data_IF_601726884259
#
_entry.id   IF_601726884259
#
_cell.length_a   1.000
_cell.length_b   1.000
_cell.length_c   1.000
_cell.angle_alpha   90.00
_cell.angle_beta   90.00
_cell.angle_gamma   90.00
#
_symmetry.space_group_name_H-M   'P 1'
#
loop_
_entity.id
_entity.type
_entity.pdbx_description
1 polymer ?
#
# COMPACT_ATOMS: atom_id res chain seq x y z
N UNK A 1 22.75 3.40 1.38
CA UNK A 1 21.76 5.01 1.26
C UNK A 1 21.05 5.18 1.96
N UNK A 2 20.27 5.06 3.19
CA UNK A 2 19.12 5.29 3.83
C UNK A 2 17.98 6.03 2.23
N UNK A 3 16.66 5.72 2.27
CA UNK A 3 15.17 6.31 1.11
C UNK A 3 15.35 7.67 1.70
N UNK A 4 15.22 8.57 1.03
CA UNK A 4 15.00 9.88 1.38
C UNK A 4 13.93 9.82 2.15
N UNK A 5 12.80 9.46 1.28
CA UNK A 5 11.29 9.55 2.00
C UNK A 5 11.14 8.94 3.61
N UNK A 6 12.17 7.93 3.86
CA UNK A 6 11.98 7.08 5.31
C UNK A 6 12.91 8.58 5.70
N UNK A 7 13.33 8.79 5.71
CA UNK A 7 14.23 10.21 6.81
C UNK A 7 12.79 11.33 6.87
N UNK A 8 12.60 12.11 6.10
CA UNK A 8 11.35 12.56 5.85
C UNK A 8 10.21 12.53 6.63
N UNK A 9 9.71 11.24 6.54
CA UNK A 9 9.04 10.51 7.27
C UNK A 9 9.23 10.69 8.76
N UNK A 10 10.23 10.29 9.15
CA UNK A 10 11.10 9.87 10.36
C UNK A 10 10.72 11.36 11.14
N UNK A 11 11.52 12.37 10.39
CA UNK A 11 12.11 13.94 10.45
C UNK A 11 10.53 14.15 11.09
N UNK A 12 9.41 14.41 10.20
CA UNK A 12 7.68 14.87 10.18
C UNK A 12 7.40 14.40 11.30
N UNK A 13 7.42 12.91 11.55
CA UNK A 13 7.19 11.81 12.78
C UNK A 13 7.71 12.46 14.32
N UNK A 14 8.70 12.95 14.26
CA UNK A 14 9.30 13.18 15.46
C UNK A 14 9.29 14.33 15.70
N UNK A 15 8.75 15.40 14.66
CA UNK A 15 8.13 16.51 15.67
C UNK A 15 7.05 16.78 16.10
N UNK A 16 6.19 15.82 16.31
CA UNK A 16 5.21 15.53 16.93
C UNK A 16 5.37 15.29 18.19
N UNK A 17 6.18 14.56 18.59
CA UNK A 17 6.72 13.99 19.82
C UNK A 17 7.04 15.33 21.04
N UNK A 18 6.70 14.29 21.89
CA UNK A 18 7.20 15.18 23.49
C UNK A 18 8.43 15.47 23.41
N UNK A 19 9.57 15.00 23.41
CA UNK A 19 10.87 15.18 23.21
C UNK A 19 11.26 16.11 22.38
N UNK A 20 10.63 16.35 21.06
CA UNK A 20 10.89 17.18 20.36
C UNK A 20 10.26 18.74 20.59
N UNK A 21 9.05 18.69 21.62
CA UNK A 21 8.86 19.69 22.07
C UNK A 21 9.42 20.04 22.80
N UNK A 22 10.02 19.44 23.72
CA UNK A 22 11.06 19.67 24.33
C UNK A 22 12.86 19.94 24.12
N UNK A 23 12.53 20.18 22.98
CA UNK A 23 14.05 20.99 21.83
C UNK A 23 14.75 19.76 21.78
N UNK A 24 14.92 18.13 22.14
CA UNK A 24 15.57 17.16 21.81
C UNK A 24 15.56 16.92 20.39
N UNK A 25 16.42 16.68 19.18
CA UNK A 25 16.13 16.25 17.67
C UNK A 25 16.26 14.83 17.51
N UNK A 26 15.97 14.18 16.67
CA UNK A 26 15.99 12.66 17.14
C UNK A 26 17.57 12.32 16.82
N UNK A 27 18.24 12.64 15.80
CA UNK A 27 19.65 12.59 16.64
C UNK A 27 20.42 12.79 17.64
N UNK A 28 19.97 13.07 18.62
CA UNK A 28 20.42 13.58 19.93
C UNK A 28 19.59 12.19 20.26
N UNK A 29 17.93 12.20 20.42
CA UNK A 29 17.34 11.22 21.15
C UNK A 29 18.08 9.65 20.39
N UNK A 30 18.76 9.60 19.30
CA UNK A 30 18.96 8.14 18.69
C UNK A 30 20.44 7.72 19.69
N UNK A 31 21.54 9.05 19.55
CA UNK A 31 22.48 8.94 20.58
C UNK A 31 22.53 8.51 22.13
N UNK A 32 21.57 8.79 22.57
CA UNK A 32 20.84 8.50 24.11
C UNK A 32 20.15 7.55 23.62
N UNK A 33 18.99 6.97 23.18
CA UNK A 33 17.98 5.80 23.55
C UNK A 33 18.53 4.87 22.16
N UNK A 34 19.67 4.58 21.19
CA UNK A 34 19.65 3.90 20.29
C UNK A 34 18.59 3.01 20.12
N UNK A 35 18.10 2.26 20.89
CA UNK A 35 17.27 1.21 20.22
C UNK A 35 15.81 1.51 20.29
N UNK A 36 15.24 2.72 20.76
CA UNK A 36 14.32 3.12 20.99
C UNK A 36 13.89 4.10 19.85
N UNK A 37 15.00 4.53 19.27
CA UNK A 37 15.27 5.50 17.99
C UNK A 37 15.11 4.36 16.87
N UNK A 38 15.61 3.12 16.78
CA UNK A 38 15.89 2.23 15.96
C UNK A 38 14.04 1.69 15.56
N UNK A 39 13.69 1.49 16.58
CA UNK A 39 12.11 1.02 16.99
C UNK A 39 11.53 1.70 15.79
N UNK A 40 11.40 3.29 16.59
CA UNK A 40 11.07 4.21 15.82
C UNK A 40 10.90 4.21 14.64
N UNK A 41 12.24 4.05 14.18
CA UNK A 41 12.33 4.21 12.54
C UNK A 41 11.76 2.86 11.86
N UNK A 42 11.97 1.80 12.39
CA UNK A 42 11.41 0.63 12.27
C UNK A 42 10.00 0.88 12.23
N UNK A 43 8.82 1.52 12.64
CA UNK A 43 7.57 1.39 13.00
C UNK A 43 7.39 2.64 11.73
N UNK A 44 8.04 3.66 11.54
CA UNK A 44 7.70 4.24 10.38
C UNK A 44 7.96 3.86 8.95
N UNK A 45 9.05 3.08 9.31
CA UNK A 45 9.09 2.27 7.50
C UNK A 45 7.98 1.46 7.52
N UNK A 46 7.13 0.54 8.63
CA UNK A 46 6.19 -0.50 8.13
C UNK A 46 5.19 0.71 8.16
N UNK A 47 5.17 1.64 8.72
CA UNK A 47 3.46 2.54 8.15
C UNK A 47 3.75 3.06 6.73
N UNK A 48 4.79 3.61 6.14
CA UNK A 48 4.87 4.20 5.06
C UNK A 48 5.25 2.82 3.81
N UNK A 49 5.13 1.67 4.06
CA UNK A 49 4.90 0.70 3.55
C UNK A 49 3.59 0.01 3.53
N UNK A 50 2.54 0.22 4.72
CA UNK A 50 1.30 -0.22 4.93
C UNK A 50 0.45 1.18 4.25
N UNK A 51 0.89 1.91 4.35
CA UNK A 51 0.57 3.56 3.41
C UNK A 51 0.49 2.71 1.70
N UNK A 52 1.87 2.63 1.14
CA UNK A 52 2.17 2.95 -0.37
C UNK A 52 1.12 1.12 -0.45
N UNK A 53 0.75 0.38 0.40
CA UNK A 53 0.59 -1.04 0.08
C UNK A 53 -1.05 -0.63 -0.39
N UNK A 54 -1.49 0.67 0.39
CA UNK A 54 -3.36 0.98 0.34
C UNK A 54 -3.72 2.11 -1.11
N UNK A 55 -2.38 2.51 -1.43
CA UNK A 55 -2.62 3.60 -1.73
C UNK A 55 -2.94 3.20 -3.42
N UNK A 56 -3.86 3.83 -4.19
CA UNK A 56 -4.17 4.19 -5.49
C UNK A 56 -3.19 5.03 -6.03
N UNK A 57 -2.41 4.76 -7.42
CA UNK A 57 -1.56 4.66 -8.07
C UNK A 57 -2.39 4.63 -9.98
N UNK A 58 -1.87 5.45 -10.75
CA UNK A 58 -2.09 5.39 -11.90
C UNK A 58 -1.76 4.08 -12.86
N UNK A 59 -2.83 3.24 -13.73
CA UNK A 59 -3.00 1.84 -14.26
C UNK A 59 -1.49 1.88 -14.83
N UNK A 60 -0.98 2.82 -15.71
CA UNK A 60 -0.33 3.01 -16.47
C UNK A 60 1.30 2.29 -15.56
N UNK A 61 1.17 2.70 -14.40
CA UNK A 61 2.54 2.10 -13.43
C UNK A 61 2.21 0.88 -12.91
N UNK A 62 1.22 -0.10 -13.00
CA UNK A 62 0.71 -1.06 -12.49
C UNK A 62 1.75 -2.10 -13.15
N UNK A 63 2.31 -3.14 -12.54
CA UNK A 63 3.11 -4.12 -12.61
C UNK A 63 2.74 -5.15 -13.94
N UNK A 64 2.88 -5.32 -15.03
CA UNK A 64 2.85 -5.74 -16.23
C UNK A 64 3.74 -7.20 -16.62
N UNK A 65 3.47 -7.75 -15.03
CA UNK A 65 4.53 -9.15 -15.20
C UNK A 65 3.28 -10.21 -14.64
N UNK A 66 2.29 -10.02 -14.68
CA UNK A 66 1.13 -10.82 -14.25
C UNK A 66 0.85 -10.98 -12.80
N UNK A 67 1.33 -10.40 -12.17
CA UNK A 67 0.90 -10.35 -10.55
C UNK A 67 -0.10 -9.48 -10.47
N UNK A 68 -1.13 -9.74 -9.59
CA UNK A 68 -2.40 -9.61 -9.51
C UNK A 68 -2.61 -8.25 -8.55
N UNK A 69 -3.32 -7.47 -9.17
CA UNK A 69 -3.34 -6.18 -8.21
C UNK A 69 -5.27 -6.01 -8.34
N UNK A 70 -5.76 -5.48 -7.53
CA UNK A 70 -6.74 -4.41 -7.30
C UNK A 70 -6.93 -3.52 -8.45
N UNK A 71 -7.51 -3.13 -9.39
CA UNK A 71 -8.05 -2.22 -10.19
C UNK A 71 -9.12 -1.38 -10.33
N UNK A 72 -8.85 0.25 -10.20
CA UNK A 72 -10.61 1.06 -10.98
C UNK A 72 -10.49 1.36 -11.86
N UNK A 73 -11.96 1.70 -12.39
CA UNK A 73 -12.17 1.88 -13.84
C UNK A 73 -13.81 2.29 -14.02
N UNK A 74 -13.81 2.16 -15.54
CA UNK A 74 -14.93 2.16 -15.77
C UNK A 74 -15.41 1.06 -16.89
N UNK A 75 -16.90 0.20 -16.78
CA UNK A 75 -17.16 -0.77 -17.76
C UNK A 75 -18.08 -0.54 -18.35
N UNK A 76 -18.72 -1.32 -18.84
CA UNK A 76 -20.45 -1.79 -19.70
C UNK A 76 -20.38 -3.34 -20.05
N UNK A 77 -21.83 -3.69 -19.67
CA UNK A 77 -21.42 -4.50 -19.98
C UNK A 77 -22.35 -5.25 -21.38
N UNK A 78 -22.34 -4.57 -22.12
CA UNK A 78 -22.51 -4.20 -23.53
C UNK A 78 -22.47 -2.86 -24.33
N UNK A 79 -22.29 -2.64 -26.02
CA UNK A 79 -22.68 -1.18 -26.48
C UNK A 79 -23.71 -0.75 -26.11
N UNK A 80 -24.80 -1.25 -25.85
CA UNK A 80 -25.86 -1.01 -25.45
C UNK A 80 -25.95 0.01 -23.94
N UNK A 81 -25.14 -0.72 -23.03
CA UNK A 81 -25.47 -0.29 -21.26
C UNK A 81 -25.03 0.87 -20.97
N UNK A 82 -25.10 1.51 -19.99
CA UNK A 82 -24.51 2.58 -19.66
C UNK A 82 -23.10 1.82 -19.08
N UNK A 83 -22.34 3.59 -19.17
CA UNK A 83 -21.19 3.46 -18.29
C UNK A 83 -20.80 3.02 -16.99
N UNK A 84 -20.17 1.83 -16.32
CA UNK A 84 -20.71 1.21 -14.49
C UNK A 84 -19.16 1.41 -13.99
N UNK A 85 -19.11 1.71 -13.21
CA UNK A 85 -18.13 2.05 -12.20
C UNK A 85 -17.76 0.42 -11.70
N UNK A 86 -15.75 -0.13 -12.48
CA UNK A 86 -15.68 -1.36 -12.19
C UNK A 86 -14.57 -0.94 -10.91
N UNK A 87 -14.74 -2.27 -10.19
CA UNK A 87 -13.76 -2.42 -8.84
C UNK A 87 -13.44 -4.02 -9.49
N UNK A 88 -12.08 -4.54 -9.30
CA UNK A 88 -12.26 -6.18 -9.80
C UNK A 88 -10.28 -6.11 -9.46
N UNK A 89 -10.54 -7.31 -8.80
CA UNK A 89 -9.02 -7.74 -9.61
C UNK A 89 -8.48 -8.04 -10.96
N UNK A 90 -7.35 -8.16 -11.03
CA UNK A 90 -7.19 -7.87 -12.51
C UNK A 90 -5.48 -8.22 -12.56
N UNK A 91 -5.24 -9.01 -13.84
CA UNK A 91 -3.88 -9.16 -14.06
C UNK A 91 -3.38 -9.22 -15.72
N UNK A 92 -2.03 -8.52 -15.55
CA UNK A 92 -1.62 -8.26 -17.11
C UNK A 92 -0.78 -9.79 -18.00
N UNK A 93 -2.01 -9.96 -18.85
CA UNK A 93 -1.60 -11.43 -19.94
C UNK A 93 -1.71 -10.74 -21.15
N UNK A 94 -0.95 -11.78 -22.66
CA UNK A 94 -1.26 -11.19 -23.81
C UNK A 94 -1.64 -10.18 -24.09
N UNK A 95 -0.93 -8.94 -23.80
CA UNK A 95 -1.09 -7.74 -23.88
C UNK A 95 -1.81 -6.90 -23.85
N UNK A 96 -2.83 -7.71 -22.69
CA UNK A 96 -3.95 -7.04 -21.76
C UNK A 96 -4.17 -6.98 -20.47
N UNK A 97 -5.38 -6.29 -19.90
CA UNK A 97 -6.07 -6.56 -18.15
C UNK A 97 -6.65 -7.58 -18.36
N UNK A 98 -6.91 -8.59 -17.91
CA UNK A 98 -7.54 -9.85 -17.49
C UNK A 98 -8.32 -9.69 -16.28
N UNK A 99 -9.80 -10.37 -16.31
CA UNK A 99 -10.07 -10.10 -14.89
C UNK A 99 -10.75 -11.25 -15.03
N UNK A 100 -10.49 -12.26 -15.95
CA UNK A 100 -11.74 -13.77 -15.70
C UNK A 100 -12.52 -13.28 -16.65
N UNK A 101 -13.06 -12.39 -16.85
CA UNK A 101 -14.54 -12.51 -17.73
C UNK A 101 -14.06 -12.65 -19.21
N UNK A 102 -14.71 -12.88 -20.38
CA UNK A 102 -14.60 -12.91 -21.86
C UNK A 102 -15.42 -12.05 -22.95
N UNK A 103 -16.47 -11.32 -21.56
CA UNK A 103 -17.47 -10.43 -21.82
C UNK A 103 -17.29 -9.16 -21.96
N UNK A 104 -16.67 -8.95 -20.63
CA UNK A 104 -16.55 -7.57 -20.59
C UNK A 104 -14.83 -6.55 -20.70
N UNK A 105 -14.46 -5.82 -20.76
CA UNK A 105 -13.08 -5.39 -20.98
C UNK A 105 -13.54 -3.92 -20.16
N UNK A 106 -12.67 -3.65 -18.82
CA UNK A 106 -13.09 -2.28 -18.29
C UNK A 106 -11.95 -1.97 -18.73
N UNK A 107 -12.49 0.33 -18.81
CA UNK A 107 -11.25 0.39 -19.05
C UNK A 107 -10.74 1.41 -17.78
N UNK A 108 -9.69 0.89 -17.06
CA UNK A 108 -8.67 1.12 -15.84
C UNK A 108 -8.19 2.16 -15.91
N UNK A 109 -8.40 2.77 -14.91
CA UNK A 109 -7.62 4.46 -14.41
C UNK A 109 -6.75 4.13 -13.37
N UNK A 110 -6.70 3.29 -12.43
CA UNK A 110 -6.38 3.48 -11.18
C UNK A 110 -5.93 1.72 -10.57
N UNK A 111 -4.87 1.49 -10.12
CA UNK A 111 -4.77 0.39 -8.94
C UNK A 111 -3.76 0.40 -7.87
N UNK A 112 -3.90 -0.52 -7.01
CA UNK A 112 -3.13 -0.43 -6.09
C UNK A 112 -3.07 -1.98 -5.65
N UNK A 113 -1.97 -3.12 -4.62
CA UNK A 113 -1.68 -4.18 -4.50
C UNK A 113 -2.96 -4.68 -3.96
N UNK A 114 -2.57 -6.03 -3.86
CA UNK A 114 -3.68 -7.22 -3.12
C UNK A 114 -3.34 -6.59 -2.01
N UNK A 115 -4.36 -6.69 -0.77
CA UNK A 115 -3.82 -6.54 0.69
C UNK A 115 -3.42 -7.92 1.23
N UNK A 116 -2.45 -7.49 2.16
CA UNK A 116 -2.02 -8.96 2.85
C UNK A 116 -3.19 -9.90 3.12
N UNK A 117 -3.01 -11.22 2.78
CA UNK A 117 -3.83 -11.73 3.60
C UNK A 117 -4.39 -11.77 4.69
N UNK A 118 -5.40 -11.87 5.06
CA UNK A 118 -5.87 -11.81 6.58
C UNK A 118 -4.95 -13.00 7.62
N UNK A 119 -4.45 -12.33 8.50
CA UNK A 119 -3.39 -13.54 9.73
C UNK A 119 -4.49 -14.60 9.88
N UNK A 120 -3.72 -16.05 9.67
CA UNK A 120 -4.66 -17.08 9.73
C UNK A 120 -4.89 -17.30 11.29
N UNK A 121 -6.19 -17.81 11.84
CA UNK A 121 -6.49 -17.88 13.09
C UNK A 121 -5.91 -18.52 13.87
N UNK A 122 -4.82 -18.78 13.70
CA UNK A 122 -3.51 -19.82 14.43
C UNK A 122 -2.57 -18.66 14.90
N UNK A 123 -2.48 -17.11 13.77
CA UNK A 123 -1.60 -16.16 14.25
C UNK A 123 -2.21 -15.47 15.11
N UNK A 124 -4.09 -15.24 15.31
CA UNK A 124 -4.57 -14.38 16.50
C UNK A 124 -4.98 -15.27 17.60
N UNK A 125 -4.23 -16.21 18.05
CA UNK A 125 -4.11 -17.00 19.23
C UNK A 125 -5.83 -18.04 19.77
N UNK A 126 -5.98 -18.55 18.25
CA UNK A 126 -7.48 -19.15 18.86
C UNK A 126 -7.24 -20.27 20.04
N UNK A 127 -7.78 -20.21 21.01
CA UNK A 127 -8.38 -21.30 21.92
C UNK A 127 -9.36 -22.12 21.24
N UNK A 128 -9.12 -22.84 21.17
CA UNK A 128 -9.80 -23.87 20.39
C UNK A 128 -10.86 -24.50 21.98
N UNK A 129 -12.48 -24.20 21.51
CA UNK A 129 -13.55 -24.28 22.32
C UNK A 129 -13.63 -25.92 22.59
#
# INVERSE_FOLDING_TARGET
MTDPRIEAAIYAAWTNTVQFKSGETFAQYNEREPYAAGEFRVAITAALAAADAAAWRPIESAPKDGTEIIAYGTQKADALSPIEPYLGVVWWEYELWQDGSIACRPVLTHWQPLPAPPASIDALGGVDG
#
